data_IF_399666754732
#
_entry.id   IF_399666754732
#
_cell.length_a   1.000
_cell.length_b   1.000
_cell.length_c   1.000
_cell.angle_alpha   90.00
_cell.angle_beta   90.00
_cell.angle_gamma   90.00
#
_symmetry.space_group_name_H-M   'P 1'
#
loop_
_entity.id
_entity.type
_entity.pdbx_description
1 polymer ?
#
# COMPACT_ATOMS: atom_id res chain seq x y z
N UNK A 1 -13.12 21.22 -17.08
CA UNK A 1 -13.84 19.91 -17.95
C UNK A 1 -14.18 18.77 -16.95
N UNK A 2 -15.70 19.22 -16.54
CA UNK A 2 -16.13 17.49 -15.92
C UNK A 2 -16.20 16.55 -17.00
N UNK A 3 -15.44 15.48 -16.84
CA UNK A 3 -15.12 14.55 -18.03
C UNK A 3 -16.09 13.31 -17.97
N UNK A 4 -16.76 13.17 -16.89
CA UNK A 4 -18.18 12.74 -16.98
C UNK A 4 -19.14 13.54 -15.67
N UNK A 5 -20.70 13.42 -16.21
CA UNK A 5 -21.99 14.18 -15.46
C UNK A 5 -21.89 13.25 -14.20
N UNK A 6 -22.08 12.56 -14.01
CA UNK A 6 -22.37 11.40 -12.79
C UNK A 6 -21.41 11.66 -11.47
N UNK A 7 -21.54 11.76 -10.67
CA UNK A 7 -20.73 11.46 -9.47
C UNK A 7 -20.42 10.70 -8.95
N UNK A 8 -18.99 9.73 -8.22
CA UNK A 8 -18.33 8.75 -7.76
C UNK A 8 -19.50 8.81 -6.45
N UNK A 9 -19.53 9.71 -5.44
CA UNK A 9 -19.66 9.72 -4.21
C UNK A 9 -21.01 10.18 -4.35
N UNK A 10 -21.97 9.58 -3.92
CA UNK A 10 -23.39 10.46 -3.28
C UNK A 10 -23.08 11.36 -2.26
N UNK A 11 -24.08 12.39 -1.46
CA UNK A 11 -23.85 13.47 -0.88
C UNK A 11 -24.04 12.65 0.55
N UNK A 12 -24.46 11.25 1.10
CA UNK A 12 -24.65 10.86 1.59
C UNK A 12 -23.15 10.19 2.65
N UNK A 13 -22.37 9.85 1.32
CA UNK A 13 -21.11 9.05 1.25
C UNK A 13 -20.05 10.13 1.92
N UNK A 14 -20.41 11.78 0.90
CA UNK A 14 -19.93 12.68 0.89
C UNK A 14 -20.20 13.47 3.01
N UNK A 15 -20.75 13.44 3.18
CA UNK A 15 -21.06 13.50 4.65
C UNK A 15 -20.54 12.73 5.70
N UNK A 16 -20.54 11.95 5.18
CA UNK A 16 -19.77 10.71 6.20
C UNK A 16 -18.35 11.02 6.24
N UNK A 17 -17.99 11.45 5.21
CA UNK A 17 -16.44 11.73 4.90
C UNK A 17 -15.84 13.07 5.41
N UNK A 18 -16.86 13.65 5.65
CA UNK A 18 -16.47 15.29 6.08
C UNK A 18 -16.66 14.90 7.84
N UNK A 19 -17.19 13.33 8.95
CA UNK A 19 -17.30 13.18 9.92
C UNK A 19 -16.04 12.07 9.94
N UNK A 20 -15.25 11.64 9.35
CA UNK A 20 -13.74 10.79 9.65
C UNK A 20 -13.70 11.64 10.32
N UNK A 21 -12.24 10.83 10.71
CA UNK A 21 -11.51 11.17 11.84
C UNK A 21 -10.18 9.99 11.62
N UNK A 22 -9.17 9.95 11.07
CA UNK A 22 -7.78 9.64 10.95
C UNK A 22 -7.59 8.94 12.28
N UNK A 23 -7.54 7.66 12.18
CA UNK A 23 -7.13 6.57 13.82
C UNK A 23 -5.88 5.91 13.29
N UNK A 24 -4.59 6.14 13.86
CA UNK A 24 -3.35 5.19 13.78
C UNK A 24 -2.75 4.42 14.94
N UNK A 25 -2.67 3.58 14.47
CA UNK A 25 -1.50 3.01 15.36
C UNK A 25 -0.33 2.27 15.12
N UNK A 26 0.97 3.02 15.36
CA UNK A 26 2.26 2.35 14.94
C UNK A 26 2.62 1.71 16.03
N UNK A 27 3.53 0.73 15.88
CA UNK A 27 4.42 0.19 16.52
C UNK A 27 5.87 -0.17 15.99
N UNK A 28 5.63 0.50 14.77
CA UNK A 28 6.99 0.16 14.08
C UNK A 28 8.57 0.61 14.72
N UNK A 29 9.38 0.07 14.50
CA UNK A 29 10.31 0.01 14.86
C UNK A 29 11.57 0.78 14.15
N UNK A 30 11.34 1.23 12.54
CA UNK A 30 12.15 1.92 12.12
C UNK A 30 11.37 3.59 12.34
N UNK A 31 9.79 3.53 12.09
CA UNK A 31 9.36 4.48 12.18
C UNK A 31 9.96 5.32 13.36
N UNK A 32 10.11 5.07 14.40
CA UNK A 32 10.40 5.70 15.77
C UNK A 32 11.94 5.65 15.59
N UNK A 33 12.80 5.49 14.35
CA UNK A 33 14.25 5.83 14.52
C UNK A 33 14.65 7.28 13.62
N UNK A 34 13.37 7.00 12.78
CA UNK A 34 13.67 8.10 11.71
C UNK A 34 12.67 9.06 11.97
N UNK A 35 11.86 8.95 13.44
CA UNK A 35 11.61 10.37 13.90
C UNK A 35 11.96 11.90 13.64
N UNK A 36 13.84 11.83 14.35
CA UNK A 36 14.45 12.76 14.28
C UNK A 36 14.62 12.90 13.04
N UNK A 37 14.76 12.32 12.14
CA UNK A 37 15.46 12.49 10.48
C UNK A 37 13.88 13.50 9.67
N UNK A 38 12.33 12.42 9.77
CA UNK A 38 11.69 13.27 9.70
C UNK A 38 10.95 14.60 10.06
N UNK A 39 11.50 14.74 11.30
CA UNK A 39 10.95 16.33 12.40
C UNK A 39 11.76 17.00 11.73
N UNK A 40 13.16 16.93 11.29
CA UNK A 40 14.42 17.89 10.96
C UNK A 40 13.63 18.23 8.72
N UNK A 41 13.65 16.90 8.44
CA UNK A 41 13.23 17.03 7.18
C UNK A 41 11.80 18.23 6.66
N UNK A 42 10.93 17.71 7.44
CA UNK A 42 9.30 18.49 7.73
C UNK A 42 9.77 19.97 7.91
N UNK A 43 10.70 20.72 8.47
CA UNK A 43 10.84 21.95 9.25
C UNK A 43 11.80 22.47 8.22
N UNK A 44 12.58 21.71 7.37
CA UNK A 44 12.85 22.30 5.86
C UNK A 44 11.72 22.61 4.66
N UNK A 45 10.79 21.82 4.92
CA UNK A 45 9.58 22.44 4.33
C UNK A 45 9.04 23.90 3.99
N UNK A 46 9.00 24.73 2.87
CA UNK A 46 8.31 25.35 2.95
C UNK A 46 6.74 25.85 3.21
N UNK A 47 6.33 26.86 4.31
CA UNK A 47 4.87 26.86 4.75
C UNK A 47 3.99 26.85 3.28
N UNK A 48 4.18 27.21 2.54
CA UNK A 48 2.99 27.02 1.23
C UNK A 48 3.02 26.05 0.32
N UNK A 49 3.81 25.30 0.85
CA UNK A 49 3.69 24.21 0.56
C UNK A 49 2.86 22.49 1.08
N UNK A 50 2.08 22.25 -0.15
CA UNK A 50 1.05 21.42 0.40
C UNK A 50 1.18 20.21 0.41
N UNK A 51 0.46 19.24 1.59
CA UNK A 51 0.89 18.41 1.74
C UNK A 51 0.62 17.40 0.71
N UNK A 52 -0.29 17.65 0.19
CA UNK A 52 -0.53 16.75 -1.18
C UNK A 52 0.62 16.88 -2.50
N UNK A 53 0.96 17.98 -2.27
CA UNK A 53 1.76 18.23 -3.64
C UNK A 53 3.29 17.52 -3.12
N UNK A 54 3.17 17.22 -1.92
CA UNK A 54 4.86 16.34 -1.39
C UNK A 54 4.59 14.90 -1.95
N UNK A 55 3.17 14.56 -1.45
CA UNK A 55 2.99 12.78 -1.91
C UNK A 55 3.41 12.42 -2.99
N UNK A 56 2.71 13.34 -4.06
CA UNK A 56 2.59 13.10 -5.86
C UNK A 56 3.61 13.12 -6.24
N UNK A 57 4.38 14.23 -5.74
CA UNK A 57 5.97 14.45 -6.23
C UNK A 57 6.87 13.10 -5.68
N UNK A 58 6.92 13.21 -4.36
CA UNK A 58 7.21 11.58 -4.01
C UNK A 58 6.72 10.38 -5.29
N UNK A 59 5.34 10.21 -5.70
CA UNK A 59 5.22 9.26 -5.90
C UNK A 59 5.69 9.40 -7.50
N UNK A 60 5.92 10.44 -8.28
CA UNK A 60 6.23 10.37 -9.45
C UNK A 60 7.71 10.00 -9.81
N UNK A 61 8.78 10.70 -8.51
CA UNK A 61 10.26 10.01 -8.56
C UNK A 61 10.44 8.52 -8.26
N UNK A 62 9.64 7.96 -7.88
CA UNK A 62 9.17 6.58 -7.04
C UNK A 62 9.01 5.86 -8.52
N UNK A 63 7.47 6.28 -9.50
CA UNK A 63 7.41 5.92 -10.63
C UNK A 63 8.28 5.75 -11.67
N UNK A 64 9.20 7.39 -11.75
CA UNK A 64 9.95 7.18 -12.91
C UNK A 64 11.24 6.47 -12.64
N UNK A 65 11.75 6.97 -11.41
CA UNK A 65 13.18 5.72 -11.73
C UNK A 65 12.80 4.17 -11.43
N UNK A 66 11.80 3.54 -10.89
CA UNK A 66 11.49 2.29 -11.63
C UNK A 66 11.22 1.96 -12.72
N UNK A 67 10.43 3.01 -13.30
CA UNK A 67 10.07 2.64 -14.77
C UNK A 67 11.80 2.54 -15.45
N UNK A 68 12.82 3.19 -15.10
CA UNK A 68 14.01 3.17 -15.93
C UNK A 68 14.71 2.16 -15.45
N UNK A 69 14.25 1.50 -13.83
CA UNK A 69 14.52 0.08 -13.89
C UNK A 69 14.11 -0.95 -14.86
N UNK A 70 12.87 -0.69 -14.55
CA UNK A 70 12.08 -1.66 -15.97
C UNK A 70 12.28 -1.83 -17.13
N UNK A 71 12.96 -0.19 -18.19
CA UNK A 71 13.64 -0.02 -19.31
C UNK A 71 14.58 -0.90 -19.57
N UNK A 72 15.68 -1.37 -18.60
CA UNK A 72 17.03 -2.19 -18.52
C UNK A 72 16.57 -3.30 -18.07
N UNK A 73 15.44 -3.94 -17.83
CA UNK A 73 14.99 -5.13 -16.98
C UNK A 73 13.59 -5.15 -17.39
N UNK A 74 13.10 -5.26 -18.47
CA UNK A 74 11.56 -5.96 -18.00
C UNK A 74 11.23 -6.95 -18.01
N UNK A 75 11.98 -7.74 -18.38
CA UNK A 75 11.79 -9.45 -18.48
C UNK A 75 12.47 -10.18 -16.71
N UNK A 76 12.73 -8.94 -15.85
CA UNK A 76 13.40 -9.09 -14.61
C UNK A 76 14.31 -10.62 -14.59
N UNK A 77 15.40 -10.56 -15.67
CA UNK A 77 16.32 -11.16 -16.14
C UNK A 77 17.61 -10.53 -16.35
N UNK A 78 17.22 -10.33 -17.49
CA UNK A 78 18.33 -8.87 -17.75
C UNK A 78 19.14 -8.35 -17.13
N UNK A 79 20.65 -8.31 -16.89
CA UNK A 79 21.48 -7.34 -15.63
C UNK A 79 21.13 -6.22 -15.88
N UNK A 80 20.89 -5.74 -15.04
CA UNK A 80 20.40 -3.51 -14.76
C UNK A 80 21.07 -3.46 -14.18
N UNK A 81 22.39 -2.26 -15.40
CA UNK A 81 23.05 -1.26 -14.71
C UNK A 81 22.87 -1.15 -13.28
N UNK A 82 24.30 -0.85 -12.71
CA UNK A 82 24.46 -0.78 -11.09
C UNK A 82 23.29 0.27 -10.82
N UNK A 83 23.95 1.55 -11.62
CA UNK A 83 23.44 2.89 -11.17
C UNK A 83 21.75 2.83 -11.42
N UNK A 84 20.95 2.41 -12.44
CA UNK A 84 19.58 2.36 -12.58
C UNK A 84 19.20 1.70 -11.13
N UNK A 85 19.85 0.34 -10.45
CA UNK A 85 19.39 -0.06 -8.97
C UNK A 85 19.99 1.35 -8.22
N UNK A 86 20.34 1.60 -8.15
CA UNK A 86 21.23 3.06 -7.21
C UNK A 86 20.31 3.76 -7.40
N UNK A 87 19.88 4.23 -8.72
CA UNK A 87 18.52 4.95 -9.12
C UNK A 87 17.62 4.84 -8.57
N UNK A 88 16.85 3.76 -8.05
CA UNK A 88 15.37 3.11 -7.80
C UNK A 88 15.86 3.47 -6.57
N UNK A 89 16.87 2.98 -5.67
CA UNK A 89 16.92 3.27 -4.40
C UNK A 89 16.84 4.23 -3.69
N UNK A 90 17.70 5.31 -4.29
CA UNK A 90 17.32 6.40 -3.86
C UNK A 90 16.32 7.25 -4.47
N UNK A 91 15.47 6.69 -5.02
CA UNK A 91 13.82 7.26 -5.33
C UNK A 91 13.46 6.55 -4.92
N UNK A 92 12.96 5.67 -4.38
CA UNK A 92 12.12 4.97 -3.35
C UNK A 92 12.45 5.16 -1.61
N UNK A 93 13.96 6.17 -1.55
CA UNK A 93 14.16 6.70 0.03
C UNK A 93 13.43 8.16 -0.26
N UNK A 94 14.01 8.67 -1.27
CA UNK A 94 12.86 10.08 -1.25
C UNK A 94 11.44 9.55 -1.23
N UNK A 95 10.79 8.73 -2.40
CA UNK A 95 9.56 8.70 -1.47
C UNK A 95 9.41 8.53 -0.56
N UNK A 96 10.06 7.41 0.17
CA UNK A 96 9.54 7.40 1.85
C UNK A 96 9.52 8.30 2.21
N UNK A 97 10.72 9.60 2.09
CA UNK A 97 10.60 10.48 3.05
C UNK A 97 9.98 11.28 3.01
N UNK A 98 9.57 11.71 1.66
CA UNK A 98 8.41 12.71 1.50
C UNK A 98 7.20 11.84 2.11
N UNK A 99 6.59 11.04 1.68
CA UNK A 99 5.61 10.26 2.15
C UNK A 99 5.32 10.14 3.72
N UNK A 100 6.45 9.99 4.63
CA UNK A 100 6.47 10.47 5.76
C UNK A 100 6.18 11.30 6.50
N UNK A 101 6.76 12.94 5.57
CA UNK A 101 6.38 14.15 6.07
C UNK A 101 5.16 15.13 5.49
N UNK A 102 4.47 14.34 4.55
CA UNK A 102 3.32 14.90 4.24
C UNK A 102 1.93 14.82 5.47
N UNK A 103 2.27 14.70 6.26
CA UNK A 103 0.83 14.69 7.30
C UNK A 103 1.40 15.21 8.43
N UNK A 104 2.76 15.15 8.63
CA UNK A 104 3.54 16.08 9.43
C UNK A 104 3.48 17.63 9.25
N UNK A 105 3.72 17.64 7.52
CA UNK A 105 3.38 19.01 6.68
C UNK A 105 1.88 19.59 7.19
N UNK A 106 1.20 18.87 7.16
CA UNK A 106 -0.32 18.71 7.04
C UNK A 106 -0.83 19.50 8.58
N UNK A 107 0.30 18.72 9.65
CA UNK A 107 -0.18 19.35 11.00
C UNK A 107 0.59 20.55 10.93
N UNK A 108 1.49 21.23 10.72
CA UNK A 108 2.40 21.65 11.04
C UNK A 108 1.42 23.21 10.33
N UNK A 109 1.05 23.61 9.28
CA UNK A 109 0.42 24.23 8.36
C UNK A 109 -1.31 24.21 8.68
N UNK A 110 -1.74 23.11 9.71
CA UNK A 110 -2.97 23.30 10.06
C UNK A 110 -4.41 23.09 8.93
N UNK A 111 -3.63 21.76 7.68
CA UNK A 111 -4.29 21.35 6.85
C UNK A 111 -4.75 20.22 6.86
N UNK A 112 -4.74 19.50 7.83
CA UNK A 112 -4.57 17.74 7.80
C UNK A 112 -6.39 17.96 7.58
N UNK A 113 -6.85 17.15 6.90
CA UNK A 113 -8.35 16.88 6.68
C UNK A 113 -8.39 15.38 5.93
N UNK A 114 -9.24 14.58 5.64
CA UNK A 114 -9.76 13.53 5.27
C UNK A 114 -9.02 13.20 4.00
N UNK A 115 -9.45 14.36 2.93
CA UNK A 115 -8.88 13.87 1.77
C UNK A 115 -7.20 13.83 1.51
N UNK A 116 -6.45 14.35 2.17
CA UNK A 116 -4.83 14.29 2.75
C UNK A 116 -4.39 12.50 2.85
N UNK A 117 -5.40 11.93 3.88
CA UNK A 117 -5.55 10.24 4.35
C UNK A 117 -5.69 9.26 3.09
N UNK A 118 -6.94 10.12 2.00
CA UNK A 118 -7.19 9.32 0.70
C UNK A 118 -6.37 9.87 -0.29
N UNK A 119 -5.57 10.37 0.18
CA UNK A 119 -4.55 10.60 -1.08
C UNK A 119 -3.04 10.06 -1.07
N UNK A 120 -2.29 10.11 -0.21
CA UNK A 120 -1.86 9.88 1.06
C UNK A 120 -1.83 8.12 0.24
N UNK A 121 -2.73 7.28 0.99
CA UNK A 121 -2.74 5.85 1.18
C UNK A 121 -3.43 5.48 -0.73
N UNK A 122 -3.88 6.18 -1.25
CA UNK A 122 -4.01 6.12 -2.85
C UNK A 122 -2.72 6.18 -3.70
N UNK A 123 -1.99 6.87 -3.05
CA UNK A 123 -0.83 6.95 -3.96
C UNK A 123 0.42 5.80 -3.28
N UNK A 124 0.18 5.18 -2.19
CA UNK A 124 0.70 4.17 -1.76
C UNK A 124 0.61 3.12 -2.30
N UNK A 125 -0.68 2.73 -2.27
CA UNK A 125 -1.40 1.74 -2.96
C UNK A 125 -1.10 1.50 -4.74
N UNK A 126 -0.53 2.56 -5.62
CA UNK A 126 0.20 2.32 -6.83
C UNK A 126 1.68 2.28 -6.31
N UNK A 127 2.49 2.98 -5.56
CA UNK A 127 3.97 2.85 -5.31
C UNK A 127 4.10 1.38 -4.77
N UNK A 128 3.29 0.70 -4.39
CA UNK A 128 3.58 -0.63 -3.81
C UNK A 128 3.92 -1.87 -5.48
N UNK A 129 3.29 -1.53 -6.30
CA UNK A 129 3.20 -2.16 -7.54
C UNK A 129 4.63 -1.93 -7.87
N UNK A 130 5.29 -0.65 -8.16
CA UNK A 130 6.37 -0.15 -8.61
C UNK A 130 7.90 -0.81 -7.71
N UNK A 131 7.36 -1.11 -6.31
CA UNK A 131 7.86 -1.20 -5.21
C UNK A 131 8.74 -2.77 -5.51
N UNK A 132 7.57 -3.64 -5.24
CA UNK A 132 7.31 -4.76 -5.68
C UNK A 132 8.25 -5.10 -7.10
N UNK A 133 7.83 -4.65 -7.72
CA UNK A 133 8.49 -4.78 -9.75
C UNK A 133 10.06 -4.65 -9.36
N UNK A 134 10.35 -3.74 -9.04
CA UNK A 134 11.65 -2.79 -8.48
C UNK A 134 12.77 -4.41 -8.16
N UNK A 135 11.96 -4.63 -6.71
CA UNK A 135 12.65 -5.54 -6.07
C UNK A 135 12.83 -7.06 -6.65
N UNK A 136 11.97 -7.12 -7.76
CA UNK A 136 11.64 -8.78 -8.28
C UNK A 136 12.96 -8.40 -9.59
N UNK A 137 13.20 -6.99 -10.15
CA UNK A 137 14.18 -6.83 -11.17
C UNK A 137 15.52 -7.01 -10.22
N UNK A 138 15.79 -6.37 -9.04
CA UNK A 138 17.34 -6.30 -8.76
C UNK A 138 17.88 -7.86 -7.97
N UNK A 139 16.63 -8.80 -7.87
CA UNK A 139 17.27 -9.68 -7.60
C UNK A 139 17.06 -11.14 -8.73
N UNK A 140 16.86 -10.76 -10.23
CA UNK A 140 16.54 -11.29 -11.04
C UNK A 140 15.38 -12.25 -11.06
N UNK A 141 14.39 -12.08 -10.17
CA UNK A 141 13.14 -13.01 -10.40
C UNK A 141 12.98 -13.53 -11.67
N UNK A 142 12.84 -13.10 -12.85
CA UNK A 142 12.47 -13.31 -13.79
C UNK A 142 12.61 -14.63 -14.52
N UNK A 143 13.96 -15.36 -13.86
CA UNK A 143 14.58 -16.78 -14.02
C UNK A 143 13.32 -17.76 -13.01
N UNK A 144 12.81 -17.46 -12.44
CA UNK A 144 11.84 -17.74 -11.58
C UNK A 144 10.20 -16.89 -11.62
N UNK A 145 9.87 -17.23 -12.64
CA UNK A 145 8.03 -16.13 -12.90
C UNK A 145 7.37 -17.11 -12.48
N UNK A 146 7.06 -17.58 -11.73
CA UNK A 146 6.31 -18.04 -10.24
C UNK A 146 6.20 -17.64 -9.29
N UNK A 147 7.64 -17.54 -8.90
CA UNK A 147 8.21 -16.96 -7.77
C UNK A 147 7.98 -15.01 -8.07
N UNK A 148 8.46 -14.29 -8.89
CA UNK A 148 8.28 -13.18 -9.40
C UNK A 148 6.52 -13.12 -8.91
N UNK A 149 5.49 -13.64 -9.86
CA UNK A 149 4.09 -13.52 -9.74
C UNK A 149 3.48 -13.61 -8.73
N UNK A 150 4.09 -14.63 -7.55
CA UNK A 150 4.20 -14.93 -6.21
C UNK A 150 4.15 -13.71 -5.23
N UNK A 151 5.15 -13.29 -5.23
CA UNK A 151 5.92 -11.71 -5.05
C UNK A 151 5.23 -10.92 -5.00
N UNK A 152 4.89 -10.01 -6.24
CA UNK A 152 4.23 -9.14 -6.98
C UNK A 152 3.13 -8.89 -6.38
N UNK A 153 2.10 -9.95 -6.17
CA UNK A 153 0.41 -9.88 -6.29
C UNK A 153 0.47 -10.31 -4.59
N UNK A 154 1.31 -10.79 -3.56
CA UNK A 154 1.38 -10.99 -2.57
C UNK A 154 1.63 -9.59 -1.62
N UNK A 155 2.91 -8.98 -2.47
CA UNK A 155 3.04 -7.53 -1.90
C UNK A 155 1.65 -6.63 -1.53
N UNK A 156 1.13 -6.79 -3.30
CA UNK A 156 -0.56 -6.23 -3.25
C UNK A 156 -1.34 -6.13 -2.07
N UNK A 157 -1.44 -7.69 -2.11
CA UNK A 157 -2.49 -8.17 -1.38
C UNK A 157 -2.18 -7.64 0.13
N UNK A 158 -0.53 -8.02 0.59
CA UNK A 158 -0.45 -7.33 2.29
C UNK A 158 -1.17 -5.94 2.60
N UNK A 159 -0.76 -5.19 1.31
CA UNK A 159 -1.09 -3.76 1.22
C UNK A 159 -2.65 -3.27 1.44
N UNK A 160 -3.42 -4.16 0.29
CA UNK A 160 -4.64 -4.51 0.59
C UNK A 160 -5.17 -5.38 1.65
N UNK A 161 -4.71 -5.92 2.37
CA UNK A 161 -5.34 -6.77 3.89
C UNK A 161 -5.33 -5.29 4.87
N UNK A 162 -4.30 -4.80 5.06
CA UNK A 162 -4.11 -3.21 5.53
C UNK A 162 -5.23 -2.18 5.73
N UNK A 163 -5.55 -2.61 4.63
CA UNK A 163 -6.93 -1.36 4.10
C UNK A 163 -8.24 -1.91 4.33
N UNK A 164 -8.04 -3.40 4.79
CA UNK A 164 -9.08 -3.72 4.85
C UNK A 164 -9.37 -4.16 6.38
N UNK A 165 -8.40 -4.53 6.95
CA UNK A 165 -8.32 -4.57 8.34
C UNK A 165 -8.99 -3.37 8.83
N UNK A 166 -8.45 -1.78 8.13
CA UNK A 166 -8.77 -0.52 8.81
C UNK A 166 -10.38 -0.08 8.45
N UNK A 167 -10.75 -0.84 7.34
CA UNK A 167 -12.27 -0.77 7.05
C UNK A 167 -13.27 -1.29 8.01
N UNK A 168 -12.60 -2.38 8.63
CA UNK A 168 -13.66 -3.23 9.50
C UNK A 168 -13.12 -2.73 10.37
N UNK A 169 -11.72 -2.05 11.17
CA UNK A 169 -11.81 -1.73 12.40
C UNK A 169 -11.80 0.03 12.97
N UNK A 170 -11.75 0.60 11.88
CA UNK A 170 -11.92 1.86 11.91
C UNK A 170 -10.32 2.33 12.61
N UNK A 171 -9.44 1.63 12.10
CA UNK A 171 -8.10 2.10 12.47
C UNK A 171 -7.26 1.63 11.92
N UNK A 172 -5.83 2.22 11.31
CA UNK A 172 -4.66 1.46 10.70
C UNK A 172 -3.83 1.35 12.06
N UNK A 173 -3.45 0.23 11.51
CA UNK A 173 -2.70 -0.37 12.80
C UNK A 173 -1.21 -1.15 12.12
N UNK A 174 -0.14 -0.10 12.61
CA UNK A 174 1.22 -0.85 11.94
C UNK A 174 2.06 -1.60 13.44
N UNK A 175 2.67 -3.27 12.95
CA UNK A 175 3.10 -4.09 13.35
C UNK A 175 4.43 -3.15 13.42
N UNK A 176 5.38 -4.39 14.63
CA UNK A 176 7.07 -3.72 15.05
C UNK A 176 7.58 -4.06 13.37
N UNK A 177 7.40 -4.67 12.41
CA UNK A 177 7.53 -4.67 11.20
C UNK A 177 6.42 -3.99 10.06
N UNK A 178 6.68 -3.41 9.46
CA UNK A 178 5.77 -3.00 8.35
C UNK A 178 6.30 -2.12 7.55
N UNK A 179 5.30 -1.23 6.50
CA UNK A 179 5.95 -0.59 5.43
C UNK A 179 6.96 -0.29 5.22
N UNK A 180 7.89 0.66 6.15
CA UNK A 180 8.85 1.32 6.63
C UNK A 180 9.99 0.15 6.60
N UNK A 181 9.78 -0.87 7.23
CA UNK A 181 11.07 -2.00 7.17
C UNK A 181 10.84 -2.71 6.18
N UNK A 182 10.24 -2.86 5.54
CA UNK A 182 9.97 -3.67 3.75
C UNK A 182 10.47 -2.56 2.93
N UNK A 183 10.62 -1.61 2.80
CA UNK A 183 11.07 -0.35 1.95
C UNK A 183 12.68 -0.20 2.03
N UNK A 184 13.08 0.02 3.53
CA UNK A 184 14.39 -0.23 3.66
C UNK A 184 14.72 -1.55 3.48
N UNK A 185 14.37 -2.58 3.71
CA UNK A 185 14.99 -4.10 3.21
C UNK A 185 14.93 -3.98 1.82
N UNK A 186 13.86 -3.21 0.89
CA UNK A 186 14.31 -3.36 -0.73
C UNK A 186 15.29 -2.01 -0.73
N UNK A 187 15.42 -0.96 -0.55
CA UNK A 187 16.81 0.12 -0.66
C UNK A 187 17.95 -0.91 -0.59
N UNK A 188 17.69 -1.93 0.68
CA UNK A 188 19.66 -2.55 0.98
C UNK A 188 19.42 -3.41 -0.41
N UNK A 189 18.23 -4.26 -0.72
CA UNK A 189 18.47 -5.53 -1.95
C UNK A 189 18.57 -4.18 -3.08
N UNK A 190 18.29 -3.33 -3.71
CA UNK A 190 18.69 -2.43 -4.31
C UNK A 190 20.45 -1.52 -4.69
N UNK A 191 20.74 -1.34 -3.07
CA UNK A 191 21.91 -0.80 -3.12
C UNK A 191 22.79 -2.45 -3.16
N UNK A 192 22.94 -3.70 -2.65
CA UNK A 192 23.19 -4.26 -2.97
C UNK A 192 23.65 -4.65 -4.69
N UNK A 193 22.66 -4.96 -4.98
CA UNK A 193 22.49 -4.96 -7.04
C UNK A 193 23.36 -3.54 -7.46
N UNK A 194 23.47 -2.64 -7.02
CA UNK A 194 24.23 -1.07 -7.54
C UNK A 194 25.36 -1.52 -7.47
N UNK A 195 25.88 -2.24 -6.23
CA UNK A 195 27.20 -2.58 -5.90
C UNK A 195 28.10 -3.58 -6.73
N UNK A 196 27.09 -4.67 -6.54
CA UNK A 196 27.96 -5.89 -6.98
C UNK A 196 26.96 -6.43 -7.95
N UNK A 197 26.01 -5.78 -8.89
CA UNK A 197 25.47 -6.26 -10.04
C UNK A 197 24.39 -7.21 -9.70
N UNK A 198 22.85 -6.79 -9.91
CA UNK A 198 22.04 -7.99 -10.03
C UNK A 198 22.70 -9.41 -9.82
N UNK A 199 23.20 -9.53 -10.39
CA UNK A 199 24.23 -11.29 -10.95
C UNK A 199 24.53 -11.67 -9.54
N UNK A 200 25.01 -10.94 -8.61
CA UNK A 200 25.22 -11.39 -7.16
C UNK A 200 24.44 -12.47 -6.61
N UNK A 201 22.84 -11.91 -6.81
CA UNK A 201 21.83 -12.94 -6.24
C UNK A 201 21.62 -14.22 -6.93
N UNK A 202 22.37 -14.34 -8.17
CA UNK A 202 22.59 -15.70 -8.32
C UNK A 202 23.27 -16.96 -8.04
N UNK A 203 24.76 -16.28 -7.01
CA UNK A 203 25.56 -16.54 -6.11
C UNK A 203 24.82 -18.03 -5.69
N UNK A 204 25.38 -19.24 -5.62
CA UNK A 204 24.83 -20.78 -4.49
C UNK A 204 25.75 -20.39 -3.21
N UNK A 205 24.95 -20.74 -2.57
CA UNK A 205 25.61 -20.95 -1.09
C UNK A 205 25.03 -21.98 -0.82
N UNK A 206 26.04 -22.91 0.36
CA UNK A 206 25.61 -24.44 0.27
C UNK A 206 25.04 -24.01 1.51
N UNK A 207 23.78 -24.58 1.87
CA UNK A 207 23.12 -24.66 2.89
C UNK A 207 23.02 -25.87 3.74
N UNK A 208 23.20 -26.47 4.41
CA UNK A 208 22.76 -28.32 4.65
C UNK A 208 23.10 -28.79 3.89
N UNK A 209 24.04 -28.92 3.38
CA UNK A 209 24.19 -29.65 2.16
C UNK A 209 23.39 -30.03 0.78
N UNK A 210 22.42 -28.58 0.79
CA UNK A 210 21.45 -27.99 -0.90
C UNK A 210 22.60 -26.60 -1.20
N UNK A 211 22.24 -26.88 -2.80
CA UNK A 211 23.28 -26.04 -3.21
C UNK A 211 21.84 -24.27 -3.23
N UNK A 212 21.93 -23.67 -2.82
CA UNK A 212 20.70 -22.58 -3.07
C UNK A 212 21.20 -21.43 -3.20
N UNK A 213 20.50 -20.67 -4.32
CA UNK A 213 20.88 -19.22 -5.06
C UNK A 213 20.49 -18.52 -4.22
N UNK A 214 21.04 -16.83 -3.62
CA UNK A 214 20.81 -16.18 -2.61
C UNK A 214 19.23 -15.71 -3.30
N UNK A 215 19.23 -15.77 -4.36
CA UNK A 215 17.50 -15.08 -4.91
C UNK A 215 16.58 -16.11 -4.50
N UNK A 216 17.06 -17.66 -4.56
CA UNK A 216 15.91 -18.64 -4.16
C UNK A 216 15.67 -18.61 -2.72
N UNK A 217 16.68 -18.29 -1.80
CA UNK A 217 17.22 -17.47 -0.33
C UNK A 217 16.09 -16.57 0.06
N UNK A 218 15.89 -15.34 -0.63
CA UNK A 218 15.19 -14.28 -0.54
C UNK A 218 13.79 -14.82 -0.76
N UNK A 219 13.63 -15.70 -1.91
CA UNK A 219 11.98 -15.80 -2.27
C UNK A 219 11.72 -16.83 -1.13
N UNK A 220 12.02 -17.92 -0.49
CA UNK A 220 12.10 -18.58 0.47
C UNK A 220 11.56 -18.06 1.82
N UNK A 221 12.49 -16.88 2.43
CA UNK A 221 11.48 -15.86 3.28
C UNK A 221 10.43 -15.19 2.88
N UNK A 222 10.09 -15.07 1.88
CA UNK A 222 8.40 -14.31 0.95
C UNK A 222 7.96 -15.26 1.77
N UNK A 223 8.02 -16.68 0.86
CA UNK A 223 7.01 -17.51 0.65
C UNK A 223 6.62 -17.89 2.29
N UNK A 224 7.49 -18.30 2.79
CA UNK A 224 7.09 -18.96 4.04
C UNK A 224 6.54 -17.63 5.16
N UNK A 225 6.93 -16.78 4.61
CA UNK A 225 6.61 -15.45 5.53
C UNK A 225 5.01 -15.21 5.29
N UNK A 226 4.74 -15.41 4.31
CA UNK A 226 3.13 -15.17 3.39
C UNK A 226 2.11 -17.21 3.50
N UNK A 227 3.32 -18.40 3.27
CA UNK A 227 2.53 -19.40 3.73
C UNK A 227 2.11 -19.46 5.63
N UNK A 228 2.16 -18.74 6.19
CA UNK A 228 1.93 -18.74 7.68
C UNK A 228 1.17 -17.75 7.64
N UNK A 229 1.23 -16.39 7.04
CA UNK A 229 -0.09 -15.60 7.06
C UNK A 229 -1.60 -16.37 6.37
N UNK A 230 -0.79 -17.33 5.40
CA UNK A 230 -2.41 -18.06 5.21
C UNK A 230 -3.06 -18.81 5.82
N UNK A 231 -2.00 -19.34 6.56
CA UNK A 231 -2.32 -20.69 8.19
C UNK A 231 -2.86 -19.93 9.36
N UNK A 232 -2.88 -18.34 9.31
CA UNK A 232 -3.03 -17.37 10.15
C UNK A 232 -4.41 -16.75 9.95
N UNK A 233 -5.11 -16.83 8.90
CA UNK A 233 -6.18 -16.52 8.24
C UNK A 233 -7.27 -17.53 8.16
N UNK A 234 -6.79 -18.91 7.44
CA UNK A 234 -7.43 -19.71 7.82
C UNK A 234 -7.97 -20.08 9.49
N UNK A 235 -6.97 -20.34 10.54
CA UNK A 235 -6.87 -20.01 11.95
C UNK A 235 -8.21 -18.93 12.14
N UNK A 236 -8.03 -17.87 11.92
CA UNK A 236 -8.65 -17.00 12.42
C UNK A 236 -10.57 -17.16 11.50
N UNK A 237 -10.27 -17.30 10.46
CA UNK A 237 -11.88 -17.51 9.77
C UNK A 237 -12.77 -19.01 11.02
N UNK A 238 -11.91 -20.01 11.30
CA UNK A 238 -12.39 -20.67 11.73
C UNK A 238 -13.12 -21.01 13.48
N UNK A 239 -12.24 -19.49 13.82
CA UNK A 239 -12.60 -19.51 15.04
C UNK A 239 -13.36 -18.08 15.31
N UNK A 240 -13.67 -16.90 13.96
CA UNK A 240 -14.25 -15.56 14.57
C UNK A 240 -15.33 -15.07 13.24
N UNK A 241 -15.71 -15.90 12.24
CA UNK A 241 -16.22 -15.90 11.10
C UNK A 241 -18.06 -16.14 11.28
N UNK A 242 -18.88 -14.52 12.06
CA UNK A 242 -20.17 -14.68 11.57
C UNK A 242 -20.28 -13.95 10.43
N UNK A 243 -20.80 -14.18 9.78
CA UNK A 243 -21.65 -13.88 8.85
C UNK A 243 -22.84 -13.40 8.76
N UNK A 244 -23.45 -12.11 8.09
CA UNK A 244 -24.63 -11.35 8.35
C UNK A 244 -25.99 -12.43 8.43
N UNK A 245 -25.81 -13.76 8.33
CA UNK A 245 -26.82 -14.97 8.33
C UNK A 245 -26.42 -16.07 9.33
N UNK A 246 -25.32 -15.87 9.93
CA UNK A 246 -24.86 -17.16 10.67
C UNK A 246 -24.21 -17.93 10.79
N UNK A 247 -24.31 -18.18 9.04
CA UNK A 247 -23.30 -19.69 8.69
C UNK A 247 -21.51 -19.43 9.16
N UNK A 248 -21.36 -20.25 10.23
CA UNK A 248 -19.59 -20.47 10.09
C UNK A 248 -19.76 -21.95 9.04
N UNK A 249 -18.52 -21.38 8.38
CA UNK A 249 -17.78 -22.61 7.62
C UNK A 249 -17.02 -23.02 8.60
N UNK A 250 -16.81 -24.01 8.93
CA UNK A 250 -15.48 -24.93 9.59
C UNK A 250 -15.49 -25.72 8.67
N UNK A 251 -13.86 -26.24 8.18
CA UNK A 251 -13.54 -27.54 7.34
C UNK A 251 -11.87 -27.81 8.22
N UNK A 252 -11.69 -28.89 8.61
CA UNK A 252 -10.68 -30.23 8.95
C UNK A 252 -9.82 -30.29 8.21
N UNK A 253 -8.48 -30.41 8.28
CA UNK A 253 -7.60 -30.79 8.94
C UNK A 253 -6.06 -30.99 8.60
N UNK A 254 -5.12 -30.33 9.08
CA UNK A 254 -3.62 -30.77 8.24
C UNK A 254 -2.70 -30.82 9.04
N UNK A 255 -2.12 -31.83 9.50
CA UNK A 255 -0.54 -31.89 10.61
C UNK A 255 0.54 -32.08 9.88
N UNK A 256 1.51 -31.26 10.06
CA UNK A 256 3.09 -31.59 9.60
C UNK A 256 3.74 -30.62 10.52
N UNK A 257 5.04 -31.43 10.36
CA UNK A 257 6.18 -31.36 11.11
C UNK A 257 7.40 -30.08 11.06
N UNK A 258 7.77 -29.35 11.99
CA UNK A 258 8.82 -28.34 12.23
C UNK A 258 10.26 -28.65 11.90
N UNK A 259 11.02 -27.97 11.04
CA UNK A 259 12.15 -28.06 10.69
C UNK A 259 12.39 -26.75 10.23
N UNK A 260 13.35 -26.01 10.41
CA UNK A 260 13.84 -24.82 9.99
C UNK A 260 13.85 -23.45 10.61
N UNK A 261 14.82 -23.75 11.98
CA UNK A 261 15.45 -22.37 12.93
C UNK A 261 15.81 -21.25 11.95
N UNK A 262 16.51 -21.31 10.77
CA UNK A 262 17.10 -20.07 10.15
C UNK A 262 16.10 -19.22 9.47
N UNK A 263 15.46 -20.05 8.58
CA UNK A 263 13.70 -19.49 8.01
C UNK A 263 12.97 -19.26 8.91
N UNK A 264 12.80 -19.48 10.36
CA UNK A 264 12.22 -18.81 11.36
C UNK A 264 12.40 -17.74 11.40
N UNK A 265 13.22 -16.53 11.61
CA UNK A 265 13.68 -15.92 12.04
C UNK A 265 13.34 -14.60 11.24
N UNK A 266 13.55 -14.62 9.95
CA UNK A 266 12.78 -14.29 8.71
C UNK A 266 11.43 -14.44 8.36
N UNK A 267 10.90 -15.57 8.94
CA UNK A 267 9.75 -16.01 8.61
C UNK A 267 9.02 -15.14 10.02
N UNK A 268 9.49 -14.77 10.79
CA UNK A 268 9.00 -14.11 11.89
C UNK A 268 8.74 -12.67 11.60
N UNK A 269 8.78 -12.38 11.21
CA UNK A 269 8.72 -10.86 10.53
C UNK A 269 8.05 -10.93 10.12
N UNK A 270 8.02 -11.46 8.62
CA UNK A 270 6.14 -11.36 7.44
C UNK A 270 5.03 -12.11 8.32
N UNK A 271 5.41 -13.22 9.15
CA UNK A 271 4.65 -13.51 10.08
C UNK A 271 3.70 -12.56 10.96
N UNK A 272 4.33 -11.99 11.91
CA UNK A 272 3.84 -10.83 12.40
C UNK A 272 2.88 -9.66 11.65
N UNK A 273 3.61 -9.64 10.78
CA UNK A 273 2.90 -8.40 9.44
C UNK A 273 1.55 -8.86 9.43
N UNK A 274 1.12 -10.33 8.76
CA UNK A 274 0.38 -11.33 8.48
C UNK A 274 -0.61 -11.34 9.25
N UNK A 275 -0.22 -12.16 10.88
CA UNK A 275 -0.65 -12.20 11.91
C UNK A 275 -2.02 -11.37 12.42
N UNK A 276 -1.18 -9.89 12.40
CA UNK A 276 -1.32 -8.34 13.12
C UNK A 276 -3.02 -8.32 12.02
N UNK A 277 -2.65 -8.16 10.94
CA UNK A 277 -3.87 -7.50 9.64
C UNK A 277 -5.13 -9.05 10.08
N UNK A 278 -4.77 -9.63 10.13
CA UNK A 278 -6.02 -10.81 9.63
C UNK A 278 -6.56 -10.65 11.07
N UNK A 279 -5.85 -11.17 12.24
CA UNK A 279 -6.24 -11.08 13.63
C UNK A 279 -7.60 -10.11 13.69
N UNK A 280 -7.20 -8.65 13.48
CA UNK A 280 -8.20 -7.86 13.74
C UNK A 280 -9.22 -7.81 12.79
N UNK A 281 -9.23 -8.00 11.35
CA UNK A 281 -10.38 -8.33 10.48
C UNK A 281 -11.54 -9.40 11.20
N UNK A 282 -11.04 -10.52 11.38
CA UNK A 282 -12.02 -11.35 12.48
C UNK A 282 -12.42 -11.40 13.91
N UNK A 283 -11.54 -10.72 14.24
CA UNK A 283 -12.11 -10.16 15.38
C UNK A 283 -13.23 -9.25 15.89
N UNK A 284 -13.15 -8.35 14.57
CA UNK A 284 -14.25 -7.37 14.91
C UNK A 284 -13.86 -6.36 15.36
N UNK A 285 -12.80 -5.51 14.84
CA UNK A 285 -12.18 -4.65 16.16
C UNK A 285 -13.08 -3.09 16.08
N UNK A 286 -13.65 -3.17 17.21
CA UNK A 286 -14.24 -2.05 17.63
C UNK A 286 -13.34 -0.81 17.83
N UNK A 287 -13.47 0.07 16.93
CA UNK A 287 -12.64 1.73 17.13
C UNK A 287 -13.05 1.79 18.65
N UNK A 288 -12.16 2.87 18.57
CA UNK A 288 -11.90 4.07 19.75
C UNK A 288 -13.07 4.21 20.59
N UNK A 289 -14.21 4.63 19.21
CA UNK A 289 -15.70 5.49 19.70
C UNK A 289 -16.81 4.49 19.09
N UNK A 290 -16.19 2.94 19.43
CA UNK A 290 -17.88 1.97 19.09
C UNK A 290 -18.50 1.88 18.11
N UNK A 291 -17.11 2.67 16.58
CA UNK A 291 -17.71 3.18 15.11
C UNK A 291 -16.71 1.36 14.87
N UNK A 292 -18.12 1.09 14.11
CA UNK A 292 -17.69 -0.42 13.22
C UNK A 292 -18.62 -0.33 12.52
N UNK A 293 -17.71 -0.60 10.99
CA UNK A 293 -19.32 -0.53 9.45
C UNK A 293 -19.74 -2.31 9.85
N UNK A 294 -20.00 -2.52 11.06
CA UNK A 294 -20.40 -3.68 11.07
C UNK A 294 -22.05 -3.27 10.42
N UNK A 295 -22.71 -2.96 9.87
CA UNK A 295 -23.99 -2.95 9.04
C UNK A 295 -23.35 -3.30 7.54
N UNK A 296 -22.11 -3.23 7.21
CA UNK A 296 -21.59 -3.77 5.95
C UNK A 296 -20.82 -5.42 6.26
N UNK A 297 -21.14 -6.27 5.18
CA UNK A 297 -20.29 -7.37 5.37
C UNK A 297 -19.05 -7.32 5.48
N UNK A 298 -18.99 -7.38 6.64
CA UNK A 298 -16.95 -7.42 6.90
C UNK A 298 -15.88 -8.52 5.95
N UNK A 299 -16.72 -9.47 4.87
CA UNK A 299 -16.16 -10.11 4.26
C UNK A 299 -16.06 -9.84 2.41
N UNK A 300 -17.26 -8.76 2.40
CA UNK A 300 -17.80 -7.92 1.60
C UNK A 300 -16.52 -7.50 0.53
N UNK A 301 -15.55 -6.93 0.89
CA UNK A 301 -13.72 -6.69 0.18
C UNK A 301 -13.42 -7.95 -0.61
N UNK A 302 -13.49 -9.34 0.07
CA UNK A 302 -13.02 -10.20 -0.46
C UNK A 302 -13.16 -10.73 -1.93
N UNK A 303 -14.31 -10.42 -2.21
CA UNK A 303 -15.11 -10.54 -3.52
C UNK A 303 -14.16 -9.18 -4.59
N UNK A 304 -14.11 -8.24 -4.97
CA UNK A 304 -13.38 -7.66 -6.11
C UNK A 304 -12.07 -8.09 -6.19
N UNK A 305 -11.31 -7.67 -5.08
CA UNK A 305 -9.63 -8.43 -4.93
C UNK A 305 -9.55 -9.51 -5.46
N UNK A 306 -10.53 -10.61 -4.79
CA UNK A 306 -10.15 -11.98 -5.55
C UNK A 306 -10.40 -12.13 -6.62
N UNK A 307 -11.63 -11.30 -7.37
CA UNK A 307 -11.91 -11.11 -8.83
C UNK A 307 -10.44 -10.85 -9.63
N UNK A 308 -9.94 -10.31 -9.04
CA UNK A 308 -8.34 -9.49 -9.77
C UNK A 308 -6.99 -10.94 -9.56
N UNK A 309 -7.22 -11.34 -8.56
CA UNK A 309 -6.08 -12.30 -8.21
C UNK A 309 -6.51 -13.53 -9.30
N UNK A 310 -8.10 -14.02 -9.61
CA UNK A 310 -8.30 -14.86 -10.04
C UNK A 310 -7.98 -15.00 -11.44
N UNK A 311 -8.34 -13.99 -12.12
CA UNK A 311 -8.19 -13.10 -13.40
C UNK A 311 -6.75 -13.50 -13.97
N UNK A 312 -6.51 -12.78 -12.80
CA UNK A 312 -4.46 -12.67 -13.38
C UNK A 312 -4.38 -14.08 -12.93
N UNK A 313 -4.62 -15.53 -12.47
CA UNK A 313 -4.44 -16.65 -12.29
C UNK A 313 -4.45 -17.27 -13.44
N UNK A 314 -5.78 -17.18 -13.81
CA UNK A 314 -6.24 -17.92 -14.83
C UNK A 314 -5.91 -17.39 -16.19
N UNK A 315 -5.24 -15.89 -16.49
CA UNK A 315 -4.27 -15.50 -17.80
C UNK A 315 -3.45 -15.82 -17.73
N UNK A 316 -2.77 -15.84 -16.81
CA UNK A 316 -1.40 -17.27 -17.04
C UNK A 316 -1.51 -18.11 -17.39
N UNK A 317 -2.26 -18.92 -16.46
CA UNK A 317 -2.60 -20.45 -16.59
C UNK A 317 -2.82 -20.51 -18.30
N UNK A 318 -3.62 -19.89 -18.44
CA UNK A 318 -4.45 -20.41 -19.85
C UNK A 318 -3.95 -19.71 -21.30
N UNK A 319 -2.65 -18.71 -21.04
CA UNK A 319 -2.56 -18.22 -22.28
C UNK A 319 -1.80 -18.73 -22.99
N UNK A 320 -1.43 -18.66 -24.32
CA UNK A 320 -1.39 -19.79 -25.63
C UNK A 320 0.21 -19.12 -25.61
N UNK A 321 0.25 -17.89 -25.31
CA UNK A 321 1.52 -16.92 -25.91
C UNK A 321 2.26 -16.65 -24.93
N UNK A 322 2.04 -17.54 -23.65
CA UNK A 322 2.94 -17.36 -22.74
C UNK A 322 3.33 -15.43 -21.81
N UNK A 323 2.39 -14.82 -22.42
CA UNK A 323 2.30 -13.54 -22.65
C UNK A 323 3.09 -12.97 -21.05
N UNK A 324 2.73 -13.92 -19.63
CA UNK A 324 3.46 -13.46 -18.62
C UNK A 324 4.77 -14.02 -18.52
N UNK A 325 5.42 -15.12 -18.74
CA UNK A 325 6.52 -15.53 -18.95
C UNK A 325 7.49 -14.45 -20.20
N UNK A 326 7.29 -13.54 -21.03
CA UNK A 326 7.61 -13.18 -22.25
C UNK A 326 7.45 -11.53 -22.01
N UNK A 327 6.20 -11.21 -21.19
CA UNK A 327 6.60 -9.68 -20.44
C UNK A 327 5.87 -9.48 -18.96
N UNK A 328 6.36 -9.97 -18.38
CA UNK A 328 6.48 -9.87 -16.87
C UNK A 328 5.91 -8.91 -16.55
N UNK A 329 7.35 -7.92 -16.60
CA UNK A 329 6.70 -6.61 -16.18
C UNK A 329 5.82 -5.94 -16.68
N UNK A 330 4.96 -5.73 -17.58
CA UNK A 330 4.29 -5.36 -18.01
C UNK A 330 2.84 -5.87 -17.80
N UNK A 331 2.78 -7.57 -17.56
CA UNK A 331 1.91 -7.81 -16.34
C UNK A 331 1.66 -7.40 -15.72
N UNK A 332 2.32 -7.47 -14.84
CA UNK A 332 2.36 -7.24 -13.35
C UNK A 332 2.42 -5.60 -13.25
N UNK A 333 2.56 -4.88 -13.94
CA UNK A 333 2.34 -3.50 -14.32
C UNK A 333 0.31 -3.71 -14.59
N UNK A 334 -0.29 -4.02 -15.52
CA UNK A 334 -1.11 -4.00 -15.86
C UNK A 334 -2.40 -4.70 -14.74
N UNK A 335 -2.22 -5.48 -14.30
CA UNK A 335 -2.77 -6.09 -12.85
C UNK A 335 -2.43 -5.64 -11.76
N UNK A 336 -1.39 -5.26 -11.51
CA UNK A 336 -0.50 -4.46 -10.40
C UNK A 336 -1.60 -3.39 -10.17
N UNK A 337 -1.64 -2.36 -11.04
CA UNK A 337 -2.70 -0.85 -11.26
C UNK A 337 -4.10 -1.17 -11.12
N UNK A 338 -4.57 -2.56 -11.32
CA UNK A 338 -6.37 -2.92 -11.09
C UNK A 338 -6.26 -3.23 -9.61
N UNK A 339 -5.25 -3.70 -9.19
CA UNK A 339 -5.17 -4.17 -7.54
C UNK A 339 -5.35 -2.75 -6.73
N UNK A 340 -4.12 -1.70 -7.25
CA UNK A 340 -4.20 -0.78 -6.38
C UNK A 340 -5.50 0.22 -6.65
N UNK A 341 -5.96 0.63 -7.81
CA UNK A 341 -7.52 0.86 -7.73
C UNK A 341 -8.59 0.39 -6.91
N UNK A 342 -8.69 -1.07 -7.07
CA UNK A 342 -9.58 -1.61 -5.94
C UNK A 342 -9.63 -1.54 -4.57
N UNK A 343 -8.01 -1.44 -4.28
CA UNK A 343 -7.65 -0.84 -2.70
C UNK A 343 -8.13 0.69 -2.76
N UNK A 344 -7.59 1.65 -3.98
CA UNK A 344 -8.69 2.92 -3.34
C UNK A 344 -9.63 3.36 -2.96
N UNK A 345 -10.79 2.25 -3.59
CA UNK A 345 -11.94 2.15 -3.21
C UNK A 345 -12.08 1.85 -2.28
N UNK A 346 -11.30 0.68 -1.93
CA UNK A 346 -11.37 0.70 -0.08
C UNK A 346 -11.33 1.58 0.65
N UNK A 347 -10.31 2.21 0.55
CA UNK A 347 -9.66 3.30 1.27
C UNK A 347 -11.29 4.33 1.14
N UNK A 348 -11.68 4.37 -0.01
CA UNK A 348 -12.77 5.69 -0.49
C UNK A 348 -13.71 5.18 0.99
N UNK A 349 -14.44 3.63 0.29
CA UNK A 349 -15.33 2.65 1.60
C UNK A 349 -15.17 3.01 2.96
N UNK A 350 -14.08 3.05 3.31
CA UNK A 350 -13.67 2.44 4.52
C UNK A 350 -14.36 4.31 5.30
N UNK A 351 -13.74 5.45 4.52
CA UNK A 351 -13.89 6.59 4.64
C UNK A 351 -15.39 6.93 4.63
N UNK A 352 -15.88 6.68 4.22
CA UNK A 352 -17.26 7.34 3.60
C UNK A 352 -18.30 6.28 4.77
N UNK A 353 -17.95 5.11 5.31
CA UNK A 353 -18.69 4.20 5.84
C UNK A 353 -19.64 3.48 5.11
N UNK A 354 -18.83 3.06 3.69
CA UNK A 354 -19.99 2.49 2.54
C UNK A 354 -19.67 1.13 2.48
N UNK A 355 -20.57 0.45 1.91
CA UNK A 355 -20.39 -0.98 1.62
C UNK A 355 -19.50 -0.31 -0.34
N UNK A 356 -18.55 -1.27 -0.44
CA UNK A 356 -18.04 -1.40 -1.67
C UNK A 356 -18.58 -1.84 -2.87
N UNK A 357 -18.75 -1.12 -3.85
CA UNK A 357 -19.20 -1.95 -5.03
C UNK A 357 -18.56 -2.92 -5.40
N UNK A 358 -19.05 -3.93 -6.10
CA UNK A 358 -18.29 -4.99 -6.66
C UNK A 358 -17.65 -5.20 -7.60
N UNK A 359 -18.30 -4.56 -8.77
CA UNK A 359 -17.87 -4.38 -10.22
C UNK A 359 -16.93 -3.17 -10.24
N UNK A 360 -16.51 -2.96 -11.26
CA UNK A 360 -15.53 -1.92 -11.67
C UNK A 360 -15.00 -1.80 -13.29
N UNK A 361 -14.69 -0.65 -13.67
CA UNK A 361 -14.25 -0.73 -14.95
C UNK A 361 -12.54 -1.10 -15.43
N UNK A 362 -11.82 -0.86 -14.21
CA UNK A 362 -10.54 -1.56 -14.41
C UNK A 362 -10.62 -2.80 -14.61
N UNK A 363 -11.76 -3.91 -14.35
CA UNK A 363 -11.46 -5.21 -14.93
C UNK A 363 -11.82 -5.57 -16.16
N UNK A 364 -12.13 -4.34 -17.06
CA UNK A 364 -12.66 -4.37 -18.28
C UNK A 364 -11.40 -5.34 -19.12
N UNK A 365 -10.30 -4.80 -18.60
CA UNK A 365 -8.88 -5.05 -19.66
C UNK A 365 -8.50 -6.70 -19.12
N UNK A 366 -8.41 -7.30 -17.65
CA UNK A 366 -8.24 -8.63 -17.41
C UNK A 366 -9.70 -9.85 -18.38
N UNK A 367 -11.09 -9.20 -18.16
CA UNK A 367 -11.84 -9.56 -19.00
C UNK A 367 -11.66 -9.65 -20.38
N UNK A 368 -11.52 -8.82 -21.07
CA UNK A 368 -10.92 -8.62 -22.59
C UNK A 368 -9.98 -9.79 -22.75
N UNK A 369 -8.81 -9.51 -21.86
CA UNK A 369 -8.24 -10.71 -22.18
C UNK A 369 -8.47 -12.68 -22.19
N UNK A 370 -9.32 -12.20 -21.14
CA UNK A 370 -10.04 -14.08 -20.67
C UNK A 370 -10.64 -14.08 -21.92
N UNK A 371 -11.44 -12.88 -22.44
CA UNK A 371 -12.37 -13.31 -23.75
C UNK A 371 -11.80 -13.74 -24.95
N UNK A 372 -10.65 -13.05 -25.01
CA UNK A 372 -9.57 -13.20 -25.96
C UNK A 372 -8.87 -14.72 -25.97
N UNK A 373 -8.61 -15.07 -25.05
CA UNK A 373 -8.20 -16.49 -24.52
C UNK A 373 -9.00 -17.71 -24.69
N UNK A 374 -10.78 -17.02 -24.58
CA UNK A 374 -11.80 -18.04 -24.55
C UNK A 374 -12.27 -18.38 -26.28
N UNK A 375 -11.83 -17.23 -27.17
CA UNK A 375 -11.96 -17.44 -28.60
C UNK A 375 -10.29 -18.00 -29.10
N UNK A 376 -9.65 -18.80 -28.50
CA UNK A 376 -8.74 -18.94 -29.17
C UNK A 376 -7.39 -18.09 -29.44
N UNK A 377 -8.06 -16.60 -28.85
CA UNK A 377 -6.49 -15.66 -29.44
C UNK A 377 -6.46 -15.45 -30.36
N UNK A 378 -7.61 -15.00 -30.78
CA UNK A 378 -8.13 -14.04 -31.85
C UNK A 378 -7.30 -12.86 -32.09
N UNK A 379 -7.10 -12.15 -30.96
CA UNK A 379 -6.06 -11.24 -31.23
C UNK A 379 -4.65 -11.32 -30.58
N UNK A 380 -3.39 -11.14 -31.06
CA UNK A 380 -2.25 -11.01 -30.31
C UNK A 380 -2.18 -10.59 -28.98
N UNK A 381 -2.34 -11.67 -28.17
CA UNK A 381 -2.52 -11.29 -26.37
C UNK A 381 -1.62 -10.25 -25.81
N UNK A 382 -0.56 -9.81 -26.21
CA UNK A 382 0.39 -8.61 -26.09
C UNK A 382 -0.45 -7.32 -26.00
N UNK A 383 -1.05 -7.35 -27.60
CA UNK A 383 -1.68 -5.95 -27.73
C UNK A 383 -2.75 -5.88 -26.93
N UNK A 384 -3.58 -7.00 -26.19
CA UNK A 384 -4.61 -6.68 -25.71
C UNK A 384 -3.62 -6.27 -24.02
N UNK A 385 -2.68 -7.02 -23.86
CA UNK A 385 -2.47 -6.39 -22.39
C UNK A 385 -1.98 -5.32 -22.50
N UNK A 386 -1.16 -4.72 -23.61
CA UNK A 386 -1.03 -2.93 -23.33
C UNK A 386 -2.52 -2.33 -23.63
N UNK A 387 -3.38 -2.65 -24.09
CA UNK A 387 -4.69 -2.04 -23.77
C UNK A 387 -5.30 -2.18 -22.72
N UNK A 388 -4.87 -3.21 -22.14
CA UNK A 388 -5.09 -3.59 -20.73
C UNK A 388 -5.04 -2.21 -19.63
N UNK A 389 -3.47 -2.54 -19.76
CA UNK A 389 -2.86 -1.08 -19.50
C UNK A 389 -3.14 -0.32 -18.94
N UNK A 390 -3.01 0.34 -20.08
CA UNK A 390 -2.94 2.03 -21.16
C UNK A 390 -4.84 2.38 -20.42
N UNK A 391 -5.85 1.03 -20.46
CA UNK A 391 -7.37 1.47 -19.54
C UNK A 391 -7.18 1.42 -18.25
N UNK A 392 -6.76 0.74 -17.44
CA UNK A 392 -6.31 0.92 -15.97
C UNK A 392 -5.75 1.58 -15.76
N UNK A 393 -4.58 2.65 -16.25
CA UNK A 393 -3.99 3.65 -16.37
C UNK A 393 -5.11 5.16 -16.21
N UNK A 394 -5.67 5.02 -17.25
CA UNK A 394 -6.43 6.36 -17.57
C UNK A 394 -7.47 6.44 -16.88
N UNK A 395 -7.97 5.17 -16.37
CA UNK A 395 -9.47 4.62 -16.13
C UNK A 395 -8.89 4.84 -14.01
N UNK A 396 -7.69 4.80 -13.22
CA UNK A 396 -7.59 4.92 -12.42
C UNK A 396 -6.97 6.70 -12.15
N UNK A 397 -6.36 7.22 -13.07
CA UNK A 397 -5.97 8.36 -13.50
C UNK A 397 -7.02 9.71 -13.12
N UNK A 398 -8.21 9.04 -14.10
CA UNK A 398 -9.65 9.39 -13.51
C UNK A 398 -10.39 9.47 -12.45
N UNK A 399 -10.47 8.38 -12.06
CA UNK A 399 -10.98 8.08 -11.18
C UNK A 399 -10.24 8.59 -9.87
N UNK A 400 -9.14 9.12 -9.25
CA UNK A 400 -8.86 9.93 -8.38
C UNK A 400 -8.73 11.30 -8.64
N UNK A 401 -8.64 11.58 -10.06
CA UNK A 401 -8.91 12.91 -10.31
C UNK A 401 -10.44 13.66 -9.61
N UNK A 402 -11.25 12.83 -10.03
CA UNK A 402 -13.12 12.52 -10.06
C UNK A 402 -13.15 12.56 -8.58
N UNK A 403 -12.52 11.89 -7.90
CA UNK A 403 -12.93 11.50 -6.09
C UNK A 403 -12.29 12.77 -5.79
N UNK A 404 -11.08 12.78 -5.92
CA UNK A 404 -9.89 14.25 -5.16
C UNK A 404 -11.20 15.70 -5.36
N UNK A 405 -11.88 15.67 -6.47
CA UNK A 405 -12.36 17.22 -6.72
C UNK A 405 -13.48 16.85 -6.12
N UNK A 406 -14.59 16.12 -6.11
CA UNK A 406 -15.69 16.00 -5.52
C UNK A 406 -15.67 15.99 -3.72
N UNK A 407 -14.80 15.52 -3.36
CA UNK A 407 -13.88 16.07 -2.02
C UNK A 407 -13.61 17.41 -1.85
N UNK A 408 -12.45 18.09 -2.44
CA UNK A 408 -12.32 19.47 -2.89
C UNK A 408 -13.84 20.16 -2.67
N UNK A 409 -14.78 19.83 -3.57
CA UNK A 409 -15.93 20.51 -4.21
C UNK A 409 -16.72 20.72 -2.58
N UNK A 410 -17.20 19.52 -1.76
CA UNK A 410 -17.46 19.12 -0.66
C UNK A 410 -17.04 20.25 0.83
N UNK A 411 -15.49 19.82 0.77
CA UNK A 411 -14.63 19.94 2.00
C UNK A 411 -14.15 21.84 1.67
N UNK A 412 -14.95 21.92 0.83
CA UNK A 412 -14.38 23.87 -0.11
C UNK A 412 -12.48 23.92 0.35
N UNK A 413 -11.87 23.02 0.10
CA UNK A 413 -9.91 23.14 -0.16
C UNK A 413 -9.89 22.65 -1.21
N UNK A 414 -8.53 23.24 -1.21
CA UNK A 414 -7.87 23.14 -2.64
C UNK A 414 -6.89 21.73 -2.57
N UNK A 415 -6.64 21.29 -3.68
CA UNK A 415 -6.12 20.04 -3.23
C UNK A 415 -4.51 20.26 -3.32
N UNK A 416 -3.92 20.83 -4.05
CA UNK A 416 -2.40 21.17 -4.22
C UNK A 416 -2.04 22.60 -3.90
N UNK A 417 -2.99 23.41 -3.06
CA UNK A 417 -2.50 24.88 -2.23
C UNK A 417 -3.24 24.84 -0.83
N UNK A 418 -2.49 25.61 -0.40
CA UNK A 418 -2.69 25.95 0.68
C UNK A 418 -2.93 27.62 1.21
N UNK A 419 -4.65 27.75 1.26
CA UNK A 419 -4.75 29.24 1.38
C UNK A 419 -3.97 30.09 2.32
N UNK A 420 -3.68 31.39 2.06
CA UNK A 420 -2.44 31.44 2.65
C UNK A 420 -2.42 31.68 4.01
N UNK A 421 -0.94 31.60 4.91
CA UNK A 421 -0.55 32.02 5.97
C UNK A 421 -1.32 32.93 6.77
N UNK A 422 -2.01 32.50 7.77
CA UNK A 422 -3.27 33.57 8.54
C UNK A 422 -4.14 34.33 8.32
N UNK A 423 -5.33 33.48 7.20
CA UNK A 423 -6.69 33.86 6.70
C UNK A 423 -7.33 32.53 8.02
N UNK A 424 -8.44 32.65 8.12
CA UNK A 424 -9.69 32.09 9.08
C UNK A 424 -9.03 30.43 9.04
N UNK A 425 -8.45 30.24 9.99
CA UNK A 425 -8.50 28.38 9.61
C UNK A 425 -10.03 27.94 10.09
N UNK A 426 -10.37 27.22 8.93
CA UNK A 426 -11.70 26.57 9.39
C UNK A 426 -11.13 24.93 10.15
N UNK A 427 -10.71 25.44 11.62
CA UNK A 427 -10.71 24.14 12.18
C UNK A 427 -12.08 23.10 11.80
N UNK A 428 -12.06 22.35 11.28
CA UNK A 428 -12.53 21.06 11.66
C UNK A 428 -12.11 20.34 12.38
N UNK A 429 -12.74 20.82 13.76
CA UNK A 429 -12.40 19.85 14.96
C UNK A 429 -12.39 19.07 15.22
N UNK A 430 -10.96 17.86 15.40
CA UNK A 430 -10.47 16.90 15.57
C UNK A 430 -10.26 16.95 16.88
N UNK A 431 -11.15 16.39 17.88
CA UNK A 431 -10.26 15.95 18.83
C UNK A 431 -9.32 15.35 18.98
N UNK A 432 -8.54 15.81 19.26
CA UNK A 432 -6.49 15.28 18.74
C UNK A 432 -6.90 14.16 19.96
N UNK A 433 -6.51 12.49 19.51
CA UNK A 433 -6.08 11.55 20.37
C UNK A 433 -4.36 11.81 20.79
N UNK A 434 -4.33 12.24 21.46
CA UNK A 434 -2.95 12.23 22.24
C UNK A 434 -2.21 10.63 21.72
N UNK A 435 -0.66 10.96 21.11
CA UNK A 435 0.40 9.99 20.85
C UNK A 435 0.62 9.93 22.80
N UNK A 436 0.23 8.92 23.22
CA UNK A 436 0.64 8.70 24.87
C UNK A 436 1.55 7.39 24.37
N UNK A 437 2.96 8.15 23.94
CA UNK A 437 4.23 7.05 24.46
C UNK A 437 3.67 6.42 25.94
N UNK A 438 3.98 5.12 26.26
CA UNK A 438 3.59 4.47 27.34
C UNK A 438 4.99 4.31 28.11
N UNK A 439 4.90 5.88 29.33
CA UNK A 439 5.70 5.99 30.25
C UNK A 439 5.23 6.21 31.42
N UNK A 440 5.06 5.58 32.28
CA UNK A 440 4.02 5.47 33.65
C UNK A 440 4.56 7.06 34.64
N UNK A 441 3.04 7.09 34.84
CA UNK A 441 3.04 8.60 35.66
C UNK A 441 3.82 8.52 37.06
N UNK A 442 4.65 9.07 37.19
CA UNK A 442 4.97 9.63 38.54
C UNK A 442 5.93 10.52 38.59
N UNK A 443 5.60 11.63 39.06
CA UNK A 443 6.60 13.11 39.16
C UNK A 443 6.54 13.73 37.81
N UNK A 444 5.67 14.80 37.71
CA UNK A 444 6.06 16.15 37.38
C UNK A 444 4.99 17.10 37.97
N UNK A 445 5.15 17.55 39.35
CA UNK A 445 4.30 18.53 40.10
C UNK A 445 5.83 19.43 40.46
N UNK A 446 6.11 20.12 39.87
CA UNK A 446 7.32 21.24 40.02
C UNK A 446 7.90 21.95 38.60
N UNK A 447 7.23 23.28 38.46
CA UNK A 447 7.95 24.29 37.61
C UNK A 447 6.72 25.00 36.82
N UNK A 448 5.79 25.76 37.31
CA UNK A 448 5.26 26.95 36.67
C UNK A 448 6.58 27.72 35.99
N UNK A 449 6.57 28.11 35.47
CA UNK A 449 7.47 29.51 34.94
C UNK A 449 8.44 29.81 33.99
N UNK A 450 8.02 30.54 32.91
CA UNK A 450 8.28 31.03 32.19
C UNK A 450 7.63 31.29 30.73
N UNK A 451 6.73 32.01 30.83
CA UNK A 451 5.89 32.80 29.47
C UNK A 451 6.00 34.10 29.10
N UNK A 452 7.02 34.23 27.92
CA UNK A 452 7.34 35.64 27.65
C UNK A 452 6.42 35.80 26.23
N UNK A 453 5.06 36.32 25.66
CA UNK A 453 4.79 36.50 24.53
C UNK A 453 5.43 37.97 23.42
N UNK A 454 5.56 37.61 23.16
CA UNK A 454 6.26 38.74 22.10
C UNK A 454 5.71 38.62 20.30
N UNK A 455 4.98 39.86 20.40
CA UNK A 455 5.09 40.54 19.40
C UNK A 455 3.58 41.34 19.11
N UNK A 456 3.03 42.20 20.03
CA UNK A 456 2.24 43.29 19.51
C UNK A 456 2.68 44.50 18.81
N UNK A 457 1.92 44.76 17.77
CA UNK A 457 2.58 45.85 16.81
C UNK A 457 2.12 46.98 17.01
N UNK A 458 3.26 48.09 17.17
CA UNK A 458 2.35 49.49 17.56
C UNK A 458 2.30 50.03 16.05
N UNK A 459 1.27 50.75 15.96
CA UNK A 459 1.01 51.89 15.21
C UNK A 459 1.42 53.45 16.14
N UNK A 460 2.34 53.87 15.62
CA UNK A 460 1.91 55.38 15.36
C UNK A 460 3.69 56.13 14.45
#
# INVERSE_FOLDING_TARGET
>A
MKLYKQRLLSDAQLKRLSEHQYSCQSNSILDTLLQPYWNWLVSRVPIWLAPNLITILGLIINIITALILVWYSPDAKTEAPGWACALCGLGLFVYQSLDAIDGKQARRTGTANPLGELFDHGCDSLSTVFVALSACIAVQLGYYPGWMFFQCFCAVTLFYCAHWQTYVSGTLRFGKVDVTEAQFTIMGILAISAIFGPSVWSTKVSVLGASLSLSQGVCMVFYTGYFQMFVAFFGRLKIGGVGKNGSTVAIPTMDMEVKLIPIAVACAVAVLLAQANVSIIFTGGVGKNGSTVAGTSVLSPVIPFSMVLLLAVIIYQKSTQDIYQNHPALYILAFGLVAAKVTNRLVVAHMTKSEMDYMDWSLLGPTMLVLNQYFNTFINEYYVLWMCLIWVAVDLVRYCYQICQEICDHLHVELFRIPYAGGPQKVVVSNAASEKNGLSNKKLLSDEEDYVPLLESSNQ
#
